data_IF_080377372375
#
_entry.id   IF_080377372375
#
_cell.length_a   1.000
_cell.length_b   1.000
_cell.length_c   1.000
_cell.angle_alpha   90.00
_cell.angle_beta   90.00
_cell.angle_gamma   90.00
#
_symmetry.space_group_name_H-M   'P 1'
#
loop_
_entity.id
_entity.type
_entity.pdbx_description
1 polymer ?
#
# COMPACT_ATOMS: atom_id res chain seq x y z
N UNK A 1 21.16 2.25 -21.16
CA UNK A 1 20.32 1.76 -20.43
C UNK A 1 20.96 2.52 -19.17
N UNK A 2 20.45 3.52 -18.49
CA UNK A 2 21.23 4.23 -17.83
C UNK A 2 20.66 4.18 -16.35
N UNK A 3 21.79 3.26 -15.60
CA UNK A 3 20.59 2.93 -14.40
C UNK A 3 21.61 4.39 -13.43
N UNK A 4 20.51 4.90 -12.46
CA UNK A 4 20.57 5.85 -11.70
C UNK A 4 21.57 5.25 -10.50
N UNK A 5 22.74 5.97 -9.95
CA UNK A 5 23.20 4.91 -8.77
C UNK A 5 22.25 6.14 -7.81
N UNK A 6 22.04 5.60 -6.87
CA UNK A 6 21.37 5.93 -5.49
C UNK A 6 22.05 6.59 -5.14
N UNK A 7 21.99 8.14 -5.05
CA UNK A 7 22.70 9.13 -4.40
C UNK A 7 22.89 9.08 -2.62
N UNK A 8 22.09 8.69 -2.23
CA UNK A 8 21.69 8.57 -0.53
C UNK A 8 21.53 7.29 0.08
N UNK A 9 21.80 7.00 0.94
CA UNK A 9 22.04 5.25 1.53
C UNK A 9 20.15 4.72 1.14
N UNK A 10 19.89 3.16 1.38
CA UNK A 10 18.51 3.27 1.36
C UNK A 10 17.95 3.29 2.57
N UNK A 11 16.26 3.55 2.81
CA UNK A 11 15.57 3.69 3.48
C UNK A 11 15.62 2.57 4.40
N UNK A 12 15.31 2.92 5.99
CA UNK A 12 15.51 1.60 6.62
C UNK A 12 13.91 0.92 6.72
N UNK A 13 14.04 -0.20 7.15
CA UNK A 13 12.62 -0.74 6.89
C UNK A 13 11.51 0.01 8.12
N UNK A 14 12.18 0.68 9.64
CA UNK A 14 11.64 1.50 10.14
C UNK A 14 11.22 3.00 9.39
N UNK A 15 11.67 3.30 8.59
CA UNK A 15 11.51 4.59 7.52
C UNK A 15 10.39 4.66 6.60
N UNK A 16 10.49 3.26 5.84
CA UNK A 16 9.56 3.12 4.99
C UNK A 16 8.03 2.33 5.75
N UNK A 17 8.35 2.30 6.79
CA UNK A 17 7.19 1.96 7.60
C UNK A 17 5.85 3.06 8.12
N UNK A 18 7.31 4.08 8.34
CA UNK A 18 6.52 5.66 8.72
C UNK A 18 6.16 6.07 7.64
N UNK A 19 6.73 6.50 6.62
CA UNK A 19 6.42 7.16 5.46
C UNK A 19 4.59 6.46 4.86
N UNK A 20 4.78 4.94 4.79
CA UNK A 20 3.83 4.33 4.72
C UNK A 20 2.96 4.57 5.42
N UNK A 21 2.86 5.02 6.48
CA UNK A 21 1.72 5.08 7.92
C UNK A 21 1.28 6.84 7.49
N UNK A 22 1.97 7.58 7.54
CA UNK A 22 2.22 8.74 6.96
C UNK A 22 1.21 8.98 5.59
N UNK A 23 1.89 8.45 4.30
CA UNK A 23 0.95 8.29 3.18
C UNK A 23 -0.93 7.80 3.11
N UNK A 24 -0.84 7.05 4.49
CA UNK A 24 -1.94 6.56 4.33
C UNK A 24 -2.69 7.42 5.24
N UNK A 25 -2.21 8.25 6.49
CA UNK A 25 -3.38 9.21 6.70
C UNK A 25 -3.75 10.34 6.12
N UNK A 26 -2.86 10.71 5.20
CA UNK A 26 -3.64 11.73 4.45
C UNK A 26 -4.37 10.71 3.25
N UNK A 27 -3.93 9.42 2.66
CA UNK A 27 -5.33 9.35 1.96
C UNK A 27 -6.54 9.42 2.83
N UNK A 28 -6.27 8.61 4.23
CA UNK A 28 -7.41 9.03 5.28
C UNK A 28 -8.11 10.00 5.47
N UNK A 29 -7.03 11.33 5.37
CA UNK A 29 -7.85 12.52 5.33
C UNK A 29 -8.23 13.49 4.06
N UNK A 30 -8.53 12.17 3.44
CA UNK A 30 -9.03 12.71 1.74
C UNK A 30 -8.16 13.70 1.23
N UNK A 31 -6.90 13.67 1.21
CA UNK A 31 -5.52 14.70 0.64
C UNK A 31 -5.36 13.83 -0.86
N UNK A 32 -5.60 12.73 -1.06
CA UNK A 32 -5.35 12.08 -2.14
C UNK A 32 -7.02 11.49 -3.00
N UNK A 33 -6.77 11.83 -3.90
CA UNK A 33 -8.47 10.88 -4.91
C UNK A 33 -8.56 9.46 -4.90
N UNK A 34 -9.18 8.96 -4.04
CA UNK A 34 -9.39 7.54 -4.39
C UNK A 34 -10.51 6.80 -5.00
N UNK A 35 -10.03 5.95 -6.38
CA UNK A 35 -11.08 5.77 -7.39
C UNK A 35 -11.52 3.95 -7.17
N UNK A 36 -12.46 3.18 -7.25
CA UNK A 36 -12.63 1.97 -7.00
C UNK A 36 -13.73 1.77 -8.19
N UNK A 37 -13.59 0.95 -8.82
CA UNK A 37 -13.77 0.83 -10.53
C UNK A 37 -13.79 -0.70 -10.54
N UNK A 38 -14.94 -1.44 -10.32
CA UNK A 38 -15.51 -3.17 -10.61
C UNK A 38 -14.65 -3.95 -12.08
N UNK A 39 -14.39 -2.94 -12.96
CA UNK A 39 -13.82 -3.14 -14.41
C UNK A 39 -12.78 -3.13 -14.40
N UNK A 40 -11.83 -2.39 -14.36
CA UNK A 40 -10.92 -1.58 -14.54
C UNK A 40 -9.90 -1.74 -12.62
N UNK A 41 -8.49 -2.06 -12.55
CA UNK A 41 -8.15 -1.75 -11.63
C UNK A 41 -7.44 -0.49 -11.62
N UNK A 42 -7.70 0.74 -11.02
CA UNK A 42 -7.51 1.94 -10.47
C UNK A 42 -5.81 2.39 -10.09
N UNK A 43 -4.96 3.13 -10.03
CA UNK A 43 -4.17 3.41 -9.39
C UNK A 43 -3.18 4.52 -9.72
N UNK A 44 -2.82 5.58 -9.15
CA UNK A 44 -2.12 6.43 -9.25
C UNK A 44 -0.54 6.43 -8.43
N UNK A 45 0.56 7.24 -8.86
CA UNK A 45 1.53 6.98 -8.07
C UNK A 45 1.51 8.86 -7.42
N UNK A 46 1.47 8.65 -6.19
CA UNK A 46 1.69 9.81 -5.29
C UNK A 46 3.21 10.51 -5.23
N UNK A 47 4.11 9.59 -5.34
CA UNK A 47 5.89 9.99 -5.25
C UNK A 47 6.36 8.76 -5.81
N UNK A 48 7.74 9.67 -6.37
CA UNK A 48 8.35 9.18 -7.03
C UNK A 48 9.73 9.99 -6.99
N UNK A 49 10.81 9.48 -6.15
CA UNK A 49 12.14 10.16 -6.09
C UNK A 49 13.51 9.19 -6.51
N UNK A 50 14.52 9.56 -5.80
CA UNK A 50 15.94 8.34 -6.11
C UNK A 50 15.82 7.49 -4.64
N UNK A 51 14.85 7.34 -4.49
CA UNK A 51 15.00 6.36 -3.16
C UNK A 51 13.29 5.76 -2.78
N UNK A 52 12.48 6.21 -3.22
CA UNK A 52 11.02 5.38 -3.28
C UNK A 52 10.40 5.97 -4.18
N UNK A 53 9.48 5.01 -4.82
CA UNK A 53 8.00 5.23 -5.51
C UNK A 53 6.71 5.00 -4.33
N UNK A 54 5.77 5.66 -4.94
CA UNK A 54 4.85 5.56 -3.38
C UNK A 54 3.52 5.68 -4.47
N UNK A 55 2.86 4.16 -4.50
CA UNK A 55 1.50 4.23 -5.18
C UNK A 55 0.46 4.20 -4.58
N UNK A 56 -0.42 4.78 -4.46
CA UNK A 56 -2.16 4.51 -4.43
C UNK A 56 -2.68 3.52 -5.10
N UNK A 57 -3.21 1.94 -5.23
CA UNK A 57 -3.38 1.20 -6.12
C UNK A 57 -4.81 1.05 -5.39
N UNK A 58 -6.28 0.48 -6.10
CA UNK A 58 -7.57 0.00 -5.40
C UNK A 58 -7.71 -1.50 -6.42
N UNK A 59 -8.76 -1.98 -5.43
CA UNK A 59 -8.99 -3.18 -5.93
C UNK A 59 -10.48 -3.20 -5.07
N UNK A 60 -11.30 -3.66 -6.22
CA UNK A 60 -12.72 -4.08 -5.70
C UNK A 60 -12.56 -5.78 -5.47
N UNK A 61 -13.90 -6.51 -4.77
CA UNK A 61 -13.79 -7.86 -4.16
C UNK A 61 -13.22 -9.03 -5.43
N UNK A 62 -13.75 -8.68 -6.60
CA UNK A 62 -13.70 -9.81 -7.31
C UNK A 62 -12.26 -9.27 -8.23
N UNK A 63 -11.34 -8.53 -7.97
CA UNK A 63 -10.18 -7.63 -8.58
C UNK A 63 -9.04 -8.49 -7.70
N UNK A 64 -8.00 -9.13 -8.56
CA UNK A 64 -6.95 -9.44 -7.95
C UNK A 64 -5.44 -8.96 -8.88
N UNK A 65 -4.61 -9.50 -8.54
CA UNK A 65 -3.45 -9.68 -8.76
C UNK A 65 -2.60 -11.06 -9.64
N UNK A 66 -2.16 -10.73 -11.05
CA UNK A 66 -1.50 -11.97 -10.92
C UNK A 66 -0.32 -12.38 -10.41
N UNK A 67 0.22 -13.12 -10.40
CA UNK A 67 1.31 -13.91 -9.77
C UNK A 67 2.85 -12.29 -10.52
N UNK A 68 3.55 -11.66 -9.46
CA UNK A 68 4.38 -11.03 -9.82
C UNK A 68 5.66 -11.15 -8.74
N UNK A 69 6.72 -10.16 -9.34
CA UNK A 69 8.05 -10.21 -7.87
C UNK A 69 8.01 -8.86 -7.77
N UNK A 70 9.13 -8.86 -6.68
CA UNK A 70 9.22 -7.60 -6.34
C UNK A 70 10.73 -7.44 -6.34
N UNK A 71 11.10 -7.18 -7.64
CA UNK A 71 12.68 -6.90 -7.83
C UNK A 71 13.68 -6.06 -7.46
N UNK A 72 14.18 -6.38 -6.92
CA UNK A 72 14.72 -5.31 -5.88
C UNK A 72 14.71 -4.33 -4.75
N UNK A 73 13.34 -5.08 -4.05
CA UNK A 73 13.10 -4.35 -3.26
C UNK A 73 12.95 -4.91 -1.73
N UNK A 74 12.88 -4.79 -0.49
CA UNK A 74 12.38 -5.52 0.57
C UNK A 74 11.39 -5.92 0.50
N UNK A 75 10.93 -7.41 0.97
CA UNK A 75 10.03 -8.01 1.55
C UNK A 75 8.74 -6.69 1.41
N UNK A 76 7.75 -6.74 1.43
CA UNK A 76 6.23 -6.23 2.42
C UNK A 76 6.28 -7.17 3.61
N UNK A 77 6.60 -5.78 4.73
CA UNK A 77 6.21 -6.45 5.81
C UNK A 77 5.25 -5.93 6.89
N UNK A 78 4.61 -5.13 6.71
CA UNK A 78 3.11 -4.62 7.04
C UNK A 78 1.58 -4.68 6.41
N UNK A 79 0.95 -5.27 6.23
CA UNK A 79 -0.56 -5.00 5.63
C UNK A 79 -1.13 -4.10 6.46
N UNK A 80 -2.30 -3.23 6.18
CA UNK A 80 -3.06 -3.04 6.82
C UNK A 80 -4.90 -3.05 6.26
N UNK A 81 -5.47 -3.12 7.13
CA UNK A 81 -7.22 -3.87 6.12
C UNK A 81 -8.18 -2.53 6.99
N UNK A 82 -8.63 -2.11 5.78
CA UNK A 82 -9.78 -0.90 5.99
C UNK A 82 -11.09 -1.42 5.93
N UNK A 83 -12.12 -0.95 6.47
CA UNK A 83 -13.48 -0.93 6.28
C UNK A 83 -13.57 0.34 5.30
N UNK A 84 -14.10 0.64 4.14
CA UNK A 84 -14.89 1.79 3.30
C UNK A 84 -16.31 1.89 3.35
N UNK A 85 -16.36 2.91 4.09
CA UNK A 85 -17.91 3.65 4.27
C UNK A 85 -17.82 5.10 3.94
N UNK A 86 -18.87 5.62 3.14
CA UNK A 86 -18.52 6.75 2.73
C UNK A 86 -17.36 7.46 2.51
N UNK A 87 -17.05 7.26 2.02
CA UNK A 87 -15.40 7.53 1.27
C UNK A 87 -14.46 7.39 2.70
N UNK A 88 -14.64 7.34 3.79
CA UNK A 88 -14.07 7.22 4.73
C UNK A 88 -13.07 5.51 4.94
N UNK A 89 -12.05 5.72 5.37
CA UNK A 89 -11.34 4.23 5.35
C UNK A 89 -11.30 4.14 7.14
N UNK A 90 -11.88 2.81 7.92
CA UNK A 90 -11.43 2.68 9.23
C UNK A 90 -11.08 1.75 9.36
N UNK A 91 -9.39 1.43 10.26
CA UNK A 91 -8.72 0.55 9.95
C UNK A 91 -9.14 -0.71 11.11
N UNK A 92 -9.29 -1.83 10.26
CA UNK A 92 -10.12 -2.83 11.37
C UNK A 92 -8.95 -3.83 11.70
N UNK A 93 -7.82 -3.72 11.18
CA UNK A 93 -6.59 -4.62 11.22
C UNK A 93 -4.57 -4.13 10.60
N UNK A 94 -3.68 -4.17 11.64
CA UNK A 94 -2.51 -4.31 10.88
C UNK A 94 -1.49 -5.47 10.95
N UNK A 95 -1.72 -6.21 10.19
CA UNK A 95 -0.60 -7.47 10.53
C UNK A 95 1.01 -6.97 9.95
N UNK A 96 1.72 -7.86 10.78
CA UNK A 96 3.27 -7.91 10.21
C UNK A 96 2.81 -9.68 8.99
N UNK A 97 3.32 -9.09 8.03
CA UNK A 97 3.94 -10.43 7.30
C UNK A 97 5.03 -10.23 6.50
N UNK A 98 5.59 -11.29 6.17
CA UNK A 98 6.42 -11.80 5.31
C UNK A 98 6.14 -12.64 4.19
N UNK A 99 5.00 -13.28 4.17
CA UNK A 99 4.28 -13.49 3.35
C UNK A 99 3.36 -12.54 2.50
N UNK A 100 3.78 -12.39 1.15
CA UNK A 100 2.69 -11.47 0.03
C UNK A 100 1.00 -12.02 0.56
N UNK A 101 1.03 -14.06 -0.09
CA UNK A 101 -0.40 -14.06 -0.33
C UNK A 101 -1.11 -14.53 1.09
N UNK A 102 -0.77 -14.63 2.31
CA UNK A 102 -1.45 -14.35 3.87
C UNK A 102 -2.64 -13.65 3.22
N UNK A 103 -3.94 -14.89 3.63
CA UNK A 103 -5.36 -14.05 4.01
C UNK A 103 -5.13 -13.56 4.97
N UNK A 104 -6.09 -12.83 4.66
CA UNK A 104 -6.79 -11.77 5.50
C UNK A 104 -6.87 -12.44 6.98
N UNK A 105 -6.58 -11.63 8.33
CA UNK A 105 -6.89 -12.59 9.24
C UNK A 105 -8.42 -12.57 9.61
N UNK A 106 -9.05 -13.32 10.16
CA UNK A 106 -10.82 -13.37 10.27
C UNK A 106 -11.12 -11.76 10.84
N UNK A 107 -11.48 -10.99 10.40
CA UNK A 107 -11.85 -9.47 11.08
C UNK A 107 -13.14 -9.78 11.62
N UNK A 108 -13.04 -9.57 12.78
CA UNK A 108 -14.47 -9.75 13.79
C UNK A 108 -14.75 -8.08 14.33
N UNK A 109 -15.63 -7.27 13.36
CA UNK A 109 -15.95 -6.39 13.88
C UNK A 109 -16.18 -6.60 15.35
N UNK A 110 -15.54 -5.46 15.80
CA UNK A 110 -15.72 -5.06 17.22
C UNK A 110 -17.26 -4.77 17.54
N UNK A 111 -18.44 -5.49 18.19
CA UNK A 111 -19.60 -5.54 18.89
C UNK A 111 -19.54 -4.16 19.86
#
# INVERSE_FOLDING_TARGET
MFVRRPTAAPLSLADLAALTQEVADDVRAGLHEVHADAESRWHVRLRCDDQVDVWLISWTEDQGTQLHDHAYSPPLTRRSYYDVEGHQLTRLASVWTDNPEAPAPELRAAS
#
